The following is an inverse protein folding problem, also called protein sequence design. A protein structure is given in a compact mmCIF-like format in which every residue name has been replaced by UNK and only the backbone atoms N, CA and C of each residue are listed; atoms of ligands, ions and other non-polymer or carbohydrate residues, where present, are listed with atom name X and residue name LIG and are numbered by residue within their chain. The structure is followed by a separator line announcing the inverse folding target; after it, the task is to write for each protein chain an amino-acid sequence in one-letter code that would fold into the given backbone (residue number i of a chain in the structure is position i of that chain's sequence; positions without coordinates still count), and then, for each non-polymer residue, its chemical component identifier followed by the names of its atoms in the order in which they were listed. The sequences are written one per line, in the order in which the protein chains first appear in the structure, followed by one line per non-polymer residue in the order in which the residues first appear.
data_IF_228172888896
#
_entry.id   IF_228172888896
#
_cell.length_a   1.000
_cell.length_b   1.000
_cell.length_c   1.000
_cell.angle_alpha   90.00
_cell.angle_beta   90.00
_cell.angle_gamma   90.00
#
_symmetry.space_group_name_H-M   'P 1'
#
loop_
_entity.id
_entity.type
_entity.pdbx_description
1 polymer ?
#
# COMPACT_ATOMS: atom_id res chain seq x y z
N UNK A 1 -7.67 42.48 11.38
CA UNK A 1 -7.78 40.72 11.62
C UNK A 1 -8.11 39.74 10.69
N UNK A 2 -7.36 39.87 9.64
CA UNK A 2 -7.91 39.32 8.51
C UNK A 2 -6.58 38.10 7.77
N UNK A 3 -5.73 38.36 7.96
CA UNK A 3 -4.13 37.96 7.88
C UNK A 3 -4.11 36.07 8.25
N UNK A 4 -4.60 35.52 9.21
CA UNK A 4 -4.72 34.73 9.82
C UNK A 4 -5.33 33.19 8.69
N UNK A 5 -6.56 34.33 8.54
CA UNK A 5 -7.45 33.82 7.43
C UNK A 5 -6.64 33.14 5.52
N UNK A 6 -5.73 34.17 5.51
CA UNK A 6 -4.86 33.96 4.21
C UNK A 6 -4.24 32.89 4.12
N UNK A 7 -3.28 32.57 5.26
CA UNK A 7 -1.99 31.71 5.30
C UNK A 7 -3.73 29.96 4.76
N UNK A 8 -2.79 29.51 4.64
CA UNK A 8 -3.54 28.24 3.62
C UNK A 8 -4.17 27.70 5.03
N UNK A 9 -5.49 27.34 4.69
CA UNK A 9 -5.72 26.19 6.46
C UNK A 9 -4.39 25.07 6.39
N UNK A 10 -3.82 25.06 7.27
CA UNK A 10 -2.55 24.38 7.13
C UNK A 10 -2.53 23.29 6.94
N UNK A 11 -2.34 22.41 6.01
CA UNK A 11 -2.59 21.28 5.04
C UNK A 11 -2.03 20.30 5.74
N UNK A 12 -2.89 20.09 7.21
CA UNK A 12 -2.73 19.11 7.86
C UNK A 12 -3.47 17.80 7.02
N UNK A 13 -2.78 17.13 6.10
CA UNK A 13 -3.77 15.83 5.31
C UNK A 13 -3.55 15.09 7.32
N UNK A 14 -5.06 14.43 6.78
CA UNK A 14 -5.34 13.87 7.91
C UNK A 14 -4.37 12.81 7.83
N UNK A 15 -3.35 12.89 8.35
CA UNK A 15 -2.03 12.10 8.68
C UNK A 15 -1.72 11.49 10.18
N UNK A 16 -3.05 12.00 11.37
CA UNK A 16 -3.07 11.69 12.20
C UNK A 16 -4.15 10.72 12.59
N UNK A 17 -4.31 9.79 13.57
CA UNK A 17 -5.49 8.67 13.41
C UNK A 17 -4.91 7.49 12.59
N UNK A 18 -6.38 7.54 11.53
CA UNK A 18 -6.22 6.40 10.62
C UNK A 18 -6.39 7.66 9.15
N UNK A 19 -5.06 7.94 8.81
CA UNK A 19 -5.35 8.50 7.29
C UNK A 19 -5.74 7.52 5.77
N UNK A 20 -6.60 8.56 5.74
CA UNK A 20 -7.52 7.99 4.22
C UNK A 20 -6.57 8.80 2.75
N UNK A 21 -6.36 8.04 1.65
CA UNK A 21 -5.98 8.67 0.74
C UNK A 21 -6.26 7.58 -0.37
N UNK A 22 -6.59 8.21 -1.65
CA UNK A 22 -7.69 8.00 -2.66
C UNK A 22 -6.58 6.61 -3.00
N UNK A 23 -7.51 5.50 -3.74
CA UNK A 23 -6.47 4.48 -4.05
C UNK A 23 -5.95 4.66 -5.61
N UNK A 24 -5.01 4.48 -5.75
CA UNK A 24 -3.89 4.66 -7.05
C UNK A 24 -4.61 3.69 -8.10
N UNK A 25 -4.39 3.35 -9.63
CA UNK A 25 -4.55 2.64 -10.48
C UNK A 25 -3.06 1.96 -10.32
N UNK A 26 -3.36 0.18 -10.65
CA UNK A 26 -2.33 -0.79 -10.61
C UNK A 26 -0.80 -0.03 -11.56
N UNK A 27 0.15 -0.39 -11.08
CA UNK A 27 1.39 0.35 -11.69
C UNK A 27 1.63 1.84 -12.02
N UNK A 28 0.82 2.33 -10.93
CA UNK A 28 1.12 3.95 -10.74
C UNK A 28 2.58 3.99 -9.91
N UNK A 29 3.71 4.34 -11.11
CA UNK A 29 4.90 5.01 -10.25
C UNK A 29 5.40 6.60 -10.14
N UNK A 30 4.37 6.86 -9.15
CA UNK A 30 4.94 8.43 -8.79
C UNK A 30 4.73 8.59 -7.37
N UNK A 31 5.60 9.93 -7.14
CA UNK A 31 6.02 9.88 -5.24
C UNK A 31 4.56 10.35 -4.16
N UNK A 32 3.15 9.99 -4.85
CA UNK A 32 1.98 10.10 -4.43
C UNK A 32 1.81 9.09 -3.17
N UNK A 33 1.55 9.30 -1.89
CA UNK A 33 1.51 8.41 -1.06
C UNK A 33 0.21 6.69 -1.21
N UNK A 34 0.69 5.84 -0.72
CA UNK A 34 0.12 4.56 -1.37
C UNK A 34 -0.64 4.32 0.06
N UNK A 35 -2.29 4.03 -0.32
CA UNK A 35 -3.20 3.30 0.09
C UNK A 35 -3.02 2.01 0.55
N UNK A 36 -3.41 1.77 1.55
CA UNK A 36 -3.11 0.41 1.95
C UNK A 36 -4.51 -0.68 0.89
N UNK A 37 -5.22 -0.37 0.48
CA UNK A 37 -5.70 -0.83 -0.46
C UNK A 37 -4.95 -1.31 -1.79
N UNK A 38 -4.67 -0.41 -2.24
CA UNK A 38 -3.38 -0.42 -3.48
C UNK A 38 -2.08 -1.07 -3.09
N UNK A 39 -1.67 -1.18 -1.89
CA UNK A 39 -0.68 -2.34 -1.44
C UNK A 39 -0.94 -3.36 -1.44
N UNK A 40 -2.26 -4.12 -1.08
CA UNK A 40 -3.47 -4.83 -0.59
C UNK A 40 -3.17 -5.51 -1.97
N UNK A 41 -3.78 -4.73 -3.40
CA UNK A 41 -3.88 -5.38 -4.54
C UNK A 41 -2.88 -5.36 -4.94
N UNK A 42 -1.80 -4.74 -5.03
CA UNK A 42 0.03 -5.37 -5.24
C UNK A 42 0.27 -6.67 -4.81
N UNK A 43 0.17 -6.62 -3.81
CA UNK A 43 0.91 -8.08 -3.29
C UNK A 43 -0.43 -9.16 -3.98
N UNK A 44 -1.31 -9.01 -4.01
CA UNK A 44 -2.71 -9.98 -4.16
C UNK A 44 -1.93 -10.15 -5.57
N UNK A 45 -2.02 -9.18 -6.54
CA UNK A 45 -1.39 -9.40 -8.26
C UNK A 45 0.05 -10.09 -8.21
N UNK A 46 0.99 -10.20 -7.11
CA UNK A 46 2.14 -10.68 -6.44
C UNK A 46 2.03 -12.04 -6.35
N UNK A 47 1.22 -12.22 -5.55
CA UNK A 47 0.76 -13.68 -5.31
C UNK A 47 0.28 -14.84 -6.36
N UNK A 48 -0.78 -13.82 -6.95
CA UNK A 48 -1.22 -14.48 -8.60
C UNK A 48 -0.44 -15.01 -9.09
N UNK A 49 0.68 -14.74 -9.12
CA UNK A 49 1.61 -14.43 -10.82
C UNK A 49 2.60 -15.56 -10.20
N UNK A 50 2.60 -16.26 -9.22
CA UNK A 50 3.43 -17.47 -8.81
C UNK A 50 2.65 -18.12 -7.93
N UNK A 51 1.71 -19.18 -7.71
CA UNK A 51 0.93 -20.17 -7.15
C UNK A 51 2.01 -21.46 -6.99
N UNK A 52 2.72 -21.79 -7.68
CA UNK A 52 3.30 -23.07 -7.79
C UNK A 52 4.82 -22.02 -6.94
N UNK A 53 5.19 -21.22 -7.16
CA UNK A 53 6.42 -20.86 -6.63
C UNK A 53 6.15 -20.93 -4.90
N UNK A 54 5.04 -20.43 -4.46
CA UNK A 54 4.34 -20.39 -3.09
C UNK A 54 4.48 -21.67 -2.47
N UNK A 55 3.82 -22.40 -3.18
CA UNK A 55 3.85 -24.13 -3.08
C UNK A 55 4.91 -24.69 -2.94
N UNK A 56 6.19 -24.23 -3.66
CA UNK A 56 7.32 -25.10 -3.15
C UNK A 56 7.93 -24.37 -2.33
N UNK A 57 7.45 -23.25 -1.90
CA UNK A 57 8.43 -22.76 -0.44
C UNK A 57 7.76 -23.40 0.92
N UNK A 58 6.14 -23.20 0.50
CA UNK A 58 5.12 -24.13 1.50
C UNK A 58 5.87 -25.58 1.86
N UNK A 59 6.29 -26.25 0.82
CA UNK A 59 6.90 -27.66 0.79
C UNK A 59 8.35 -27.78 1.46
N UNK A 60 8.71 -27.03 0.54
CA UNK A 60 10.32 -26.84 1.53
C UNK A 60 11.02 -26.12 2.86
N UNK A 61 9.50 -25.58 3.38
CA UNK A 61 9.68 -24.97 4.93
C UNK A 61 8.51 -25.99 5.69
N UNK A 62 8.31 -26.95 5.15
CA UNK A 62 7.41 -28.62 6.04
C UNK A 62 8.62 -29.84 5.44
N UNK A 63 9.21 -29.59 4.88
CA UNK A 63 10.32 -30.99 4.13
C UNK A 63 11.07 -30.93 3.78
N UNK A 64 12.09 -30.15 4.78
CA UNK A 64 13.91 -30.29 5.32
C UNK A 64 13.64 -32.14 5.89
N UNK A 65 13.26 -33.02 5.05
CA UNK A 65 12.95 -34.07 6.34
C UNK A 65 12.51 -35.05 5.23
N UNK A 66 12.90 -35.43 3.74
CA UNK A 66 12.83 -36.69 3.25
C UNK A 66 14.11 -36.30 2.23
#
# INVERSE_FOLDING_TARGET
MDETNKKAPLNSPALTGTPTTPTAPQGTNSTQIASTAFVMAAIAALVDSSPDALNTLNETGCGAGQ
#
